data_IF_735728391154
#
_entry.id   IF_735728391154
#
_cell.length_a   1.000
_cell.length_b   1.000
_cell.length_c   1.000
_cell.angle_alpha   90.00
_cell.angle_beta   90.00
_cell.angle_gamma   90.00
#
_symmetry.space_group_name_H-M   'P 1'
#
loop_
_entity.id
_entity.type
_entity.pdbx_description
1 polymer ?
#
# COMPACT_ATOMS: atom_id res chain seq x y z
N UNK A 1 -13.59 20.32 20.39
CA UNK A 1 -13.13 21.26 19.56
C UNK A 1 -12.42 22.40 19.58
N UNK A 2 -13.55 23.49 20.47
CA UNK A 2 -12.86 24.86 20.59
C UNK A 2 -12.17 25.26 21.15
N UNK A 3 -10.65 24.95 21.86
CA UNK A 3 -9.57 25.29 22.23
C UNK A 3 -8.56 25.52 21.58
N UNK A 4 -8.24 25.16 20.61
CA UNK A 4 -7.27 25.25 19.01
C UNK A 4 -7.47 25.15 18.16
N UNK A 5 -8.59 25.67 17.24
CA UNK A 5 -9.41 25.92 15.59
C UNK A 5 -8.54 25.39 14.42
N UNK A 6 -6.89 26.06 14.94
CA UNK A 6 -6.09 26.36 13.72
C UNK A 6 -4.47 25.11 14.23
N UNK A 7 -4.81 24.41 15.29
CA UNK A 7 -3.42 23.77 15.47
C UNK A 7 -3.05 22.71 14.60
N UNK A 8 -2.12 22.59 13.70
CA UNK A 8 -1.32 21.99 12.93
C UNK A 8 -2.16 20.43 12.77
N UNK A 9 -2.09 19.86 13.64
CA UNK A 9 -2.52 18.28 14.27
C UNK A 9 -4.66 18.71 13.66
N UNK A 10 -5.08 19.23 14.46
CA UNK A 10 -6.23 19.83 13.83
C UNK A 10 -6.77 19.55 12.46
N UNK A 11 -5.91 20.69 11.61
CA UNK A 11 -5.95 20.63 10.27
C UNK A 11 -5.55 19.80 9.39
N UNK A 12 -4.48 18.88 9.80
CA UNK A 12 -3.68 17.75 8.75
C UNK A 12 -5.38 16.81 9.23
N UNK A 13 -6.17 16.07 10.47
CA UNK A 13 -6.73 15.48 10.77
C UNK A 13 -7.90 15.78 10.05
N UNK A 14 -8.57 17.14 9.92
CA UNK A 14 -9.53 17.51 8.66
C UNK A 14 -8.92 17.44 7.39
N UNK A 15 -7.76 17.22 6.50
CA UNK A 15 -6.92 16.65 5.43
C UNK A 15 -7.35 15.42 5.47
N UNK A 16 -7.04 14.56 6.37
CA UNK A 16 -7.67 13.12 6.47
C UNK A 16 -9.00 12.86 6.11
N UNK A 17 -10.08 13.39 6.85
CA UNK A 17 -11.21 13.33 6.40
C UNK A 17 -11.48 13.90 5.34
N UNK A 18 -11.52 14.90 4.63
CA UNK A 18 -11.46 15.10 3.27
C UNK A 18 -11.33 14.45 2.29
N UNK A 19 -10.06 13.39 2.33
CA UNK A 19 -9.18 12.66 1.52
C UNK A 19 -10.68 11.00 1.38
N UNK A 20 -10.88 10.59 3.19
CA UNK A 20 -11.50 9.52 3.28
C UNK A 20 -13.00 10.10 2.78
N UNK A 21 -13.30 11.18 2.67
CA UNK A 21 -14.74 11.58 1.74
C UNK A 21 -14.79 11.76 0.32
N UNK A 22 -13.39 11.83 -0.50
CA UNK A 22 -12.98 11.72 -2.26
C UNK A 22 -13.25 13.17 -2.13
N UNK A 23 -13.08 14.09 -1.03
CA UNK A 23 -12.58 15.38 -1.70
C UNK A 23 -10.78 15.43 -1.36
N UNK A 24 -10.21 15.33 -2.29
CA UNK A 24 -8.73 15.32 -2.98
C UNK A 24 -8.30 16.53 -2.67
N UNK A 25 -9.20 17.61 -3.10
CA UNK A 25 -8.68 18.78 -3.62
C UNK A 25 -9.06 19.67 -2.29
N UNK A 26 -10.25 19.75 -1.16
CA UNK A 26 -9.83 20.53 0.08
C UNK A 26 -9.09 19.30 0.99
N UNK A 27 -8.79 17.90 0.94
CA UNK A 27 -7.99 17.40 1.75
C UNK A 27 -5.99 18.22 1.22
N UNK A 28 -5.67 18.30 0.17
CA UNK A 28 -4.57 19.14 -0.28
C UNK A 28 -4.59 20.36 0.04
N UNK A 29 -5.68 20.99 0.34
CA UNK A 29 -5.47 22.55 1.21
C UNK A 29 -4.96 22.49 2.40
N UNK A 30 -6.37 21.71 3.12
CA UNK A 30 -5.51 21.14 4.62
C UNK A 30 -4.31 21.00 4.90
N UNK A 31 -3.87 19.73 4.18
CA UNK A 31 -2.09 19.61 4.07
C UNK A 31 -1.46 20.49 4.29
N UNK A 32 -1.57 21.33 3.30
CA UNK A 32 -0.70 22.64 2.92
C UNK A 32 -1.01 23.79 3.81
N UNK A 33 -1.96 23.63 4.58
CA UNK A 33 -2.44 24.90 5.27
C UNK A 33 -1.91 24.40 7.11
N UNK A 34 -1.81 22.97 6.96
CA UNK A 34 -1.16 22.24 8.33
C UNK A 34 0.18 22.41 8.36
N UNK A 35 0.84 22.63 7.18
CA UNK A 35 2.54 22.57 6.90
C UNK A 35 2.42 24.08 7.40
N UNK A 36 1.63 25.46 6.90
CA UNK A 36 2.22 26.85 6.83
C UNK A 36 1.84 27.41 8.17
N UNK A 37 0.74 26.32 9.26
CA UNK A 37 0.29 27.30 10.40
C UNK A 37 1.95 26.51 11.70
N UNK A 38 2.68 25.87 10.86
CA UNK A 38 4.11 25.34 12.21
C UNK A 38 5.23 25.48 11.31
N UNK A 39 5.87 25.75 11.95
CA UNK A 39 7.69 26.19 12.11
C UNK A 39 8.49 24.89 11.89
N UNK A 40 8.34 24.55 13.44
CA UNK A 40 8.92 24.00 13.98
C UNK A 40 9.56 22.38 13.81
N UNK A 41 8.42 22.04 13.72
CA UNK A 41 8.44 19.99 13.37
C UNK A 41 8.28 19.54 12.30
N UNK A 42 9.54 20.59 11.26
CA UNK A 42 9.55 20.07 9.85
C UNK A 42 9.38 18.21 9.68
N UNK A 43 9.54 17.07 10.37
CA UNK A 43 9.10 16.01 10.83
C UNK A 43 7.68 15.60 10.13
N UNK A 44 6.79 16.73 10.27
CA UNK A 44 5.35 16.71 10.35
C UNK A 44 4.74 17.29 9.37
N UNK A 45 5.76 17.80 7.79
CA UNK A 45 5.72 18.34 6.77
C UNK A 45 6.00 17.05 5.90
N UNK A 46 6.75 16.22 6.30
CA UNK A 46 6.69 14.85 6.12
C UNK A 46 5.69 14.05 5.59
N UNK A 47 5.09 14.07 7.09
CA UNK A 47 3.13 13.34 7.03
C UNK A 47 2.30 14.33 5.69
N UNK A 48 2.33 14.90 6.03
CA UNK A 48 1.51 15.72 5.34
C UNK A 48 1.97 15.61 3.68
N UNK A 49 3.02 15.29 2.97
CA UNK A 49 3.67 15.49 1.99
C UNK A 49 3.38 13.84 1.78
N UNK A 50 3.55 12.88 2.46
CA UNK A 50 2.85 11.50 1.79
C UNK A 50 1.56 11.98 2.16
N UNK A 51 0.65 12.26 2.30
CA UNK A 51 -0.68 12.38 2.14
C UNK A 51 -1.26 12.81 1.51
N UNK A 52 -0.48 14.44 0.82
CA UNK A 52 -0.91 14.96 -0.64
C UNK A 52 -0.06 14.08 -1.63
N UNK A 53 1.22 13.25 -1.57
CA UNK A 53 1.21 12.07 -2.67
C UNK A 53 0.23 11.47 -2.67
N UNK A 54 -0.26 10.87 -1.87
CA UNK A 54 -1.63 9.93 -1.97
C UNK A 54 -2.81 10.20 -2.44
N UNK A 55 -3.00 11.47 -2.44
CA UNK A 55 -4.38 12.23 -2.89
C UNK A 55 -3.76 12.64 -4.58
N UNK A 56 -2.54 12.60 -5.02
CA UNK A 56 -2.43 12.89 -6.15
C UNK A 56 -2.31 11.52 -7.05
N UNK A 57 -1.54 10.39 -6.32
CA UNK A 57 -1.51 8.95 -6.61
C UNK A 57 -3.34 8.45 -6.96
N UNK A 58 -4.05 8.28 -6.08
CA UNK A 58 -4.99 7.85 -6.20
C UNK A 58 -6.22 8.20 -7.04
N UNK A 59 -5.90 9.84 -7.80
CA UNK A 59 -6.32 10.30 -9.13
C UNK A 59 -5.80 10.11 -9.99
N UNK A 60 -4.75 9.05 -9.76
CA UNK A 60 -4.02 9.13 -11.54
C UNK A 60 -3.13 10.09 -11.55
N UNK A 61 -2.77 10.97 -11.25
CA UNK A 61 -2.10 12.26 -11.00
C UNK A 61 -0.53 11.78 -10.80
N UNK A 62 -0.01 11.12 -11.36
CA UNK A 62 1.43 10.29 -11.37
C UNK A 62 2.02 10.86 -11.55
N UNK A 63 2.51 12.30 -12.49
CA UNK A 63 3.90 13.01 -12.43
C UNK A 63 3.68 13.84 -10.60
N UNK A 64 2.68 14.43 -10.31
CA UNK A 64 2.34 14.79 -8.97
C UNK A 64 2.62 14.15 -7.77
N UNK A 65 2.28 12.69 -7.59
CA UNK A 65 2.62 12.29 -7.09
C UNK A 65 4.43 11.88 -6.73
N UNK A 66 4.83 11.69 -8.22
CA UNK A 66 6.53 11.94 -7.88
C UNK A 66 6.90 12.72 -7.32
N UNK A 67 6.08 13.95 -7.25
CA UNK A 67 7.65 15.54 -7.27
C UNK A 67 6.83 14.77 -5.57
N UNK A 68 5.96 15.08 -4.82
CA UNK A 68 6.25 14.61 -3.34
C UNK A 68 7.09 13.03 -3.06
N UNK A 69 7.14 12.37 -3.70
CA UNK A 69 8.15 11.26 -3.35
C UNK A 69 9.30 11.37 -3.49
N UNK A 70 9.91 12.22 -4.23
CA UNK A 70 11.34 12.90 -4.67
C UNK A 70 11.86 13.43 -3.31
N UNK A 71 10.64 14.46 -3.37
CA UNK A 71 10.90 15.68 -1.62
C UNK A 71 11.19 14.68 -0.88
N UNK A 72 10.07 13.94 -0.27
CA UNK A 72 10.29 12.63 0.69
C UNK A 72 11.66 11.85 0.37
N UNK A 73 12.38 11.44 -0.47
CA UNK A 73 13.47 11.01 -0.56
C UNK A 73 14.73 11.99 0.12
N UNK A 74 14.28 12.90 -0.84
CA UNK A 74 15.85 14.14 -0.24
C UNK A 74 15.38 14.73 1.21
N UNK A 75 14.61 14.87 1.88
CA UNK A 75 14.41 15.35 3.19
C UNK A 75 13.93 14.62 4.15
N UNK A 76 13.26 13.51 3.86
CA UNK A 76 12.93 12.50 4.95
C UNK A 76 14.13 11.27 5.01
N UNK A 77 14.29 10.85 6.49
CA UNK A 77 15.08 10.07 6.89
C UNK A 77 14.20 8.11 6.87
N UNK A 78 13.05 8.52 7.28
CA UNK A 78 12.13 7.43 8.09
C UNK A 78 12.42 5.99 6.61
N UNK A 79 12.22 6.19 5.48
CA UNK A 79 12.58 4.95 4.05
C UNK A 79 12.68 5.68 2.97
N UNK A 80 14.28 5.83 3.02
CA UNK A 80 14.90 5.98 1.67
C UNK A 80 14.24 5.15 0.58
N UNK A 81 14.36 3.90 0.72
CA UNK A 81 14.34 3.02 -0.46
C UNK A 81 13.04 2.84 -1.09
N UNK A 82 11.82 3.31 0.15
CA UNK A 82 10.59 3.15 -0.19
C UNK A 82 9.91 4.33 -0.77
N UNK A 83 10.61 5.49 -0.52
CA UNK A 83 10.33 6.70 -1.31
C UNK A 83 11.07 6.92 -2.66
N UNK A 84 12.49 6.46 -3.05
CA UNK A 84 12.65 6.22 -4.51
C UNK A 84 11.79 5.10 -5.00
N UNK A 85 11.82 4.11 -4.21
CA UNK A 85 11.02 2.83 -5.32
C UNK A 85 9.51 3.71 -5.70
N UNK A 86 9.04 4.43 -4.53
CA UNK A 86 7.30 4.64 -5.21
C UNK A 86 7.56 5.78 -5.94
N UNK A 87 8.93 6.78 -6.12
CA UNK A 87 8.62 7.73 -7.51
C UNK A 87 9.03 7.20 -8.40
N UNK A 88 9.86 5.98 -8.48
CA UNK A 88 10.14 5.07 -9.55
C UNK A 88 9.27 4.63 -10.56
N UNK A 89 8.18 3.50 -9.38
CA UNK A 89 6.62 3.22 -9.66
C UNK A 89 5.91 4.17 -10.63
N UNK A 90 5.42 5.19 -9.79
CA UNK A 90 4.70 6.29 -10.57
C UNK A 90 5.38 6.75 -11.87
N UNK A 91 6.34 6.81 -11.98
CA UNK A 91 7.12 7.20 -13.46
C UNK A 91 6.55 5.88 -14.00
N UNK A 92 7.30 5.07 -13.96
CA UNK A 92 6.80 3.86 -15.26
C UNK A 92 5.55 3.64 -15.11
N UNK A 93 4.16 4.07 -14.14
CA UNK A 93 2.91 3.68 -14.17
C UNK A 93 2.45 5.10 -15.49
N UNK A 94 2.94 6.03 -15.10
CA UNK A 94 2.52 7.37 -16.20
C UNK A 94 2.94 6.91 -17.59
N UNK A 95 4.63 6.77 -17.71
CA UNK A 95 4.86 6.41 -18.89
C UNK A 95 3.98 5.43 -19.58
N UNK A 96 4.11 4.14 -18.94
CA UNK A 96 3.21 2.87 -19.84
C UNK A 96 1.75 3.56 -20.14
N UNK A 97 0.74 4.59 -19.07
CA UNK A 97 -0.45 4.92 -19.82
C UNK A 97 0.07 6.13 -20.98
N UNK A 98 1.17 6.69 -21.20
CA UNK A 98 1.17 6.95 -22.42
C UNK A 98 1.86 6.81 -23.42
N UNK A 99 2.27 5.55 -23.60
CA UNK A 99 2.82 4.94 -24.26
C UNK A 99 1.27 4.10 -25.12
N UNK A 100 0.59 3.85 -24.05
CA UNK A 100 -1.05 3.14 -24.31
C UNK A 100 -1.51 4.59 -25.15
N UNK A 101 -1.60 5.46 -24.64
CA UNK A 101 -2.55 6.68 -25.60
C UNK A 101 -1.56 7.18 -26.73
N UNK A 102 -0.52 6.51 -26.70
CA UNK A 102 0.13 7.33 -28.08
C UNK A 102 -0.69 6.29 -29.33
N UNK A 103 0.13 4.51 -29.09
CA UNK A 103 -0.96 3.61 -29.44
C UNK A 103 -2.10 3.63 -29.94
N UNK A 104 -3.22 3.76 -29.46
CA UNK A 104 -4.25 4.19 -29.53
C UNK A 104 -4.68 5.28 -30.89
N UNK A 105 -3.59 6.50 -30.68
CA UNK A 105 -3.87 7.83 -31.44
C UNK A 105 -3.01 7.55 -33.00
N UNK A 106 -2.44 6.74 -33.44
CA UNK A 106 -2.46 5.86 -35.46
C UNK A 106 -0.93 5.22 -35.02
N UNK A 107 -1.34 4.12 -36.22
CA UNK A 107 -0.07 3.49 -36.60
C UNK A 107 0.84 4.73 -37.16
N UNK A 108 2.45 4.36 -36.49
CA UNK A 108 3.58 4.98 -36.98
C UNK A 108 4.70 4.46 -35.94
N UNK A 109 5.08 3.48 -37.75
CA UNK A 109 6.72 2.75 -36.47
C UNK A 109 7.31 3.72 -36.02
N UNK A 110 7.85 3.30 -34.73
CA UNK A 110 9.13 3.66 -33.96
C UNK A 110 9.53 3.13 -32.55
N UNK A 111 10.34 2.26 -33.38
CA UNK A 111 11.43 1.58 -32.52
C UNK A 111 11.88 1.99 -31.69
N UNK A 112 11.73 0.97 -30.31
CA UNK A 112 12.17 0.87 -28.78
C UNK A 112 13.32 1.60 -28.61
N UNK A 113 13.46 1.81 -27.17
CA UNK A 113 14.21 2.88 -26.89
C UNK A 113 14.67 4.05 -26.99
N UNK A 114 13.88 4.88 -26.29
CA UNK A 114 14.49 6.20 -26.05
C UNK A 114 14.66 6.72 -24.37
N UNK A 115 15.66 7.09 -23.63
CA UNK A 115 16.29 7.61 -22.19
C UNK A 115 15.07 8.94 -22.89
N UNK A 116 13.97 9.68 -22.17
CA UNK A 116 13.71 10.88 -22.38
C UNK A 116 14.14 11.17 -21.24
N UNK A 117 14.84 12.70 -20.59
CA UNK A 117 15.03 13.08 -19.57
C UNK A 117 13.65 13.47 -19.35
N UNK A 118 12.89 13.43 -18.08
CA UNK A 118 11.57 13.36 -17.23
C UNK A 118 11.42 15.01 -17.26
N UNK A 119 11.70 15.98 -17.81
CA UNK A 119 11.74 17.40 -17.37
C UNK A 119 10.19 17.75 -16.48
N UNK A 120 10.30 17.51 -15.37
CA UNK A 120 9.03 18.70 -14.34
C UNK A 120 9.07 19.62 -14.16
N UNK A 121 8.18 20.45 -14.69
CA UNK A 121 7.64 21.96 -14.32
C UNK A 121 7.40 22.14 -13.20
N UNK A 122 8.21 23.07 -12.80
CA UNK A 122 8.21 23.59 -10.75
C UNK A 122 6.19 24.14 -10.93
N UNK A 123 5.28 23.63 -9.87
CA UNK A 123 4.30 24.59 -9.73
C UNK A 123 4.78 24.89 -8.44
N UNK A 124 4.62 26.13 -8.45
CA UNK A 124 4.98 27.26 -7.13
C UNK A 124 4.20 26.20 -5.55
N UNK A 125 3.62 25.07 -5.76
CA UNK A 125 3.54 24.13 -4.56
C UNK A 125 4.24 23.43 -4.28
N UNK A 126 5.24 23.12 -4.98
CA UNK A 126 6.10 21.47 -4.96
C UNK A 126 7.84 21.98 -5.65
N UNK A 127 8.54 22.33 -4.51
CA UNK A 127 9.97 22.76 -4.71
C UNK A 127 10.79 21.82 -4.51
N UNK A 128 10.43 20.14 -4.95
CA UNK A 128 10.88 19.28 -5.11
C UNK A 128 11.95 19.72 -6.18
N UNK A 129 13.27 19.78 -5.75
CA UNK A 129 14.01 20.06 -6.36
C UNK A 129 14.57 18.75 -8.07
N UNK A 130 14.84 19.41 -9.04
CA UNK A 130 15.76 18.87 -10.25
C UNK A 130 16.63 18.11 -10.27
N UNK A 131 16.15 16.75 -9.69
CA UNK A 131 17.15 15.71 -9.93
C UNK A 131 16.12 14.24 -10.92
N UNK A 132 16.36 14.79 -12.11
CA UNK A 132 16.18 14.04 -13.21
C UNK A 132 16.97 12.80 -12.89
N UNK A 133 16.43 11.24 -12.19
CA UNK A 133 17.22 10.58 -12.03
C UNK A 133 16.27 9.75 -12.97
N UNK A 134 16.72 9.07 -14.22
CA UNK A 134 16.45 7.69 -14.70
C UNK A 134 15.34 6.94 -14.03
N UNK A 135 14.55 6.10 -14.50
CA UNK A 135 13.69 5.11 -13.39
C UNK A 135 14.74 3.87 -12.85
N UNK A 136 15.68 3.63 -13.78
CA UNK A 136 16.92 2.78 -13.73
C UNK A 136 18.00 3.45 -12.47
N UNK A 137 17.99 4.49 -12.36
CA UNK A 137 18.83 5.09 -11.36
C UNK A 137 18.44 5.30 -10.25
N UNK A 138 16.75 5.30 -10.08
CA UNK A 138 16.03 5.31 -8.93
C UNK A 138 16.41 3.80 -8.39
N UNK A 139 16.05 2.56 -9.58
CA UNK A 139 15.55 1.71 -8.73
C UNK A 139 16.76 0.44 -8.11
N UNK A 140 18.93 0.82 -9.42
CA UNK A 140 18.82 0.59 -8.88
C UNK A 140 20.11 0.31 -7.55
N UNK A 141 19.25 1.57 -6.57
CA UNK A 141 19.75 2.53 -5.92
C UNK A 141 19.07 1.61 -4.72
N UNK A 142 18.11 0.88 -4.75
CA UNK A 142 16.89 0.58 -3.66
C UNK A 142 17.75 -0.36 -2.87
N UNK A 143 18.41 -1.43 -3.13
CA UNK A 143 18.92 -2.20 -2.02
C UNK A 143 19.81 -1.73 -1.48
N UNK A 144 20.38 -0.28 -1.80
CA UNK A 144 22.07 0.36 -0.89
C UNK A 144 21.38 0.66 0.10
N UNK A 145 19.74 1.61 -0.03
CA UNK A 145 18.89 2.56 0.97
C UNK A 145 17.91 1.63 1.64
N UNK A 146 18.16 0.40 2.32
CA UNK A 146 17.47 -0.72 3.08
C UNK A 146 17.75 -0.41 4.63
N UNK A 147 16.89 -0.22 5.00
CA UNK A 147 17.26 -0.31 6.65
C UNK A 147 17.00 -1.54 7.77
N UNK A 148 17.81 -1.57 8.56
CA UNK A 148 17.67 -2.33 9.23
C UNK A 148 16.85 -1.97 10.85
N UNK A 149 16.07 -2.03 11.18
CA UNK A 149 15.56 -1.67 12.48
C UNK A 149 15.61 -3.19 13.50
N UNK A 150 16.24 -3.21 14.62
CA UNK A 150 16.45 -4.34 15.58
C UNK A 150 17.25 -5.51 14.50
N UNK A 151 17.60 -5.40 13.70
CA UNK A 151 18.52 -6.66 12.64
C UNK A 151 17.69 -6.85 11.51
N UNK A 152 16.33 -6.36 11.56
CA UNK A 152 15.46 -7.04 10.36
C UNK A 152 14.99 -5.69 9.87
N UNK A 153 14.98 -5.71 8.48
CA UNK A 153 14.54 -5.08 7.89
C UNK A 153 12.66 -4.41 7.88
N UNK A 154 12.69 -3.29 7.34
CA UNK A 154 10.81 -3.41 7.34
C UNK A 154 10.36 -3.90 6.30
N UNK A 155 9.19 -4.73 6.03
CA UNK A 155 8.18 -5.45 5.16
C UNK A 155 8.14 -4.54 4.21
N UNK A 156 7.95 -3.45 4.21
CA UNK A 156 7.74 -2.54 2.37
C UNK A 156 9.23 -2.27 2.08
N UNK A 157 9.89 -2.06 2.36
CA UNK A 157 11.15 -1.80 2.09
C UNK A 157 11.92 -2.97 1.74
N UNK A 158 12.12 -4.00 1.81
CA UNK A 158 12.42 -5.44 1.52
C UNK A 158 11.18 -5.28 0.24
N UNK A 159 10.25 -5.10 0.32
CA UNK A 159 8.71 -5.61 -0.86
C UNK A 159 9.67 -5.06 -1.68
N UNK A 160 9.79 -3.28 -1.86
CA UNK A 160 10.58 -2.54 -2.53
C UNK A 160 11.91 -2.96 -3.43
N UNK A 161 12.75 -3.55 -2.70
CA UNK A 161 14.16 -4.03 -3.44
C UNK A 161 13.69 -5.19 -3.94
N UNK A 162 12.81 -6.45 -3.85
CA UNK A 162 12.76 -7.76 -4.37
C UNK A 162 12.20 -6.74 -5.67
N UNK A 163 11.04 -5.70 -6.07
CA UNK A 163 11.03 -5.31 -7.09
C UNK A 163 11.78 -4.57 -7.96
N UNK A 164 12.37 -3.57 -7.00
CA UNK A 164 13.56 -2.60 -8.03
C UNK A 164 14.66 -4.13 -8.61
N UNK A 165 14.90 -5.32 -7.81
CA UNK A 165 15.50 -6.29 -8.55
C UNK A 165 15.02 -7.10 -9.92
N UNK A 166 13.76 -7.44 -9.47
CA UNK A 166 12.97 -7.91 -10.76
C UNK A 166 12.37 -7.07 -12.06
N UNK A 167 12.51 -5.73 -11.77
CA UNK A 167 12.73 -4.65 -13.16
C UNK A 167 14.07 -5.10 -14.20
N UNK A 168 15.15 -5.08 -13.16
CA UNK A 168 16.46 -5.43 -13.78
C UNK A 168 16.55 -6.87 -14.71
N UNK A 169 15.61 -7.83 -14.15
CA UNK A 169 15.65 -9.10 -14.16
C UNK A 169 14.28 -9.40 -15.59
N UNK A 170 13.63 -8.53 -15.84
CA UNK A 170 12.70 -8.71 -16.53
C UNK A 170 12.24 -7.58 -17.60
N UNK A 171 14.22 -7.17 -18.00
CA UNK A 171 14.26 -6.10 -19.75
C UNK A 171 13.54 -4.68 -19.12
N UNK A 172 13.81 -4.26 -17.65
CA UNK A 172 13.34 -2.91 -17.39
C UNK A 172 11.60 -2.77 -17.27
N UNK A 173 11.02 -4.45 -16.99
CA UNK A 173 9.68 -3.81 -16.86
C UNK A 173 9.19 -4.38 -15.37
N UNK A 174 7.84 -4.19 -14.56
CA UNK A 174 7.03 -4.06 -14.07
C UNK A 174 5.76 -4.01 -14.64
N UNK A 175 5.02 -4.63 -13.91
CA UNK A 175 3.29 -4.86 -14.32
C UNK A 175 2.63 -3.75 -13.74
N UNK A 176 2.00 -2.64 -13.95
CA UNK A 176 0.70 -1.66 -13.34
C UNK A 176 1.65 -1.37 -12.05
N UNK A 177 2.78 -0.99 -11.43
CA UNK A 177 3.42 -0.70 -10.12
C UNK A 177 2.63 0.41 -9.85
N UNK A 178 2.51 1.19 -10.34
CA UNK A 178 1.66 2.32 -9.74
C UNK A 178 0.36 1.63 -8.84
N UNK A 179 -0.47 1.11 -9.68
CA UNK A 179 -1.89 0.66 -9.31
C UNK A 179 -1.83 -0.84 -8.11
N UNK A 180 -0.49 -1.58 -8.19
CA UNK A 180 -0.01 -2.46 -7.28
C UNK A 180 0.21 -1.74 -6.04
N UNK A 181 1.12 -0.67 -6.16
CA UNK A 181 1.17 -0.09 -5.16
C UNK A 181 -0.22 0.97 -4.29
N UNK A 182 -0.83 1.18 -4.65
CA UNK A 182 -2.21 1.77 -4.38
C UNK A 182 -3.01 0.75 -4.15
N UNK A 183 -3.37 -0.33 -4.66
CA UNK A 183 -3.93 -1.52 -4.33
C UNK A 183 -3.45 -1.76 -2.75
N UNK A 184 -1.68 -1.89 -2.07
CA UNK A 184 -1.15 -1.91 -1.09
C UNK A 184 -1.20 -1.12 -0.29
N UNK A 185 -1.61 -0.06 -0.53
CA UNK A 185 -2.16 1.08 0.13
C UNK A 185 -3.14 1.47 0.35
N UNK A 186 -4.39 0.81 0.62
CA UNK A 186 -5.79 0.45 0.41
C UNK A 186 -6.27 1.59 -0.09
N UNK A 187 -5.82 2.92 -1.57
CA UNK A 187 -6.09 3.86 -2.41
C UNK A 187 -7.60 3.02 -3.46
N UNK A 188 -7.54 2.48 -3.64
CA UNK A 188 -9.02 1.96 -4.22
C UNK A 188 -10.29 2.12 -3.23
N UNK A 189 -10.00 2.07 -1.74
CA UNK A 189 -10.82 2.03 -1.02
C UNK A 189 -11.19 4.30 -0.75
N UNK A 190 -10.76 4.73 -0.66
CA UNK A 190 -10.76 6.27 -1.25
C UNK A 190 -11.77 6.53 -2.32
N UNK A 191 -11.16 5.78 -3.45
CA UNK A 191 -12.07 6.44 -4.60
C UNK A 191 -13.26 5.59 -4.75
N UNK A 192 -13.74 4.53 -4.31
CA UNK A 192 -14.89 3.74 -4.21
C UNK A 192 -16.25 4.17 -4.78
N UNK A 193 -16.37 5.67 -4.03
CA UNK A 193 -17.42 6.51 -4.32
C UNK A 193 -17.14 7.08 -5.77
N UNK A 194 -16.38 7.32 -6.40
CA UNK A 194 -15.55 8.00 -8.00
C UNK A 194 -15.65 6.87 -9.26
N UNK A 195 -17.08 6.72 -9.66
CA UNK A 195 -17.15 5.43 -10.33
C UNK A 195 -16.00 5.66 -11.52
N UNK A 196 -15.93 6.72 -12.25
CA UNK A 196 -15.39 7.48 -13.40
C UNK A 196 -13.90 7.03 -13.27
N UNK A 197 -13.10 7.47 -12.09
CA UNK A 197 -11.66 7.49 -11.41
C UNK A 197 -11.69 5.83 -11.65
N UNK A 198 -12.37 4.83 -11.16
CA UNK A 198 -12.25 3.30 -11.10
C UNK A 198 -12.44 2.68 -12.01
N UNK A 199 -13.78 3.23 -13.52
CA UNK A 199 -13.37 3.47 -14.55
C UNK A 199 -12.43 3.33 -15.73
N UNK A 200 -11.41 4.57 -15.25
CA UNK A 200 -10.03 4.72 -15.88
C UNK A 200 -9.54 3.75 -15.44
N UNK A 201 -9.05 3.36 -13.97
CA UNK A 201 -7.92 2.43 -13.95
C UNK A 201 -8.63 0.66 -14.50
N UNK A 202 -9.85 0.36 -14.40
CA UNK A 202 -10.34 -0.58 -15.01
C UNK A 202 -9.99 -0.86 -16.74
N UNK A 203 -10.10 0.08 -17.24
CA UNK A 203 -9.57 0.36 -18.57
C UNK A 203 -7.90 -0.04 -18.49
N UNK A 204 -7.73 0.90 -17.72
CA UNK A 204 -5.58 0.42 -17.91
C UNK A 204 -5.68 -0.92 -18.19
N UNK A 205 -6.27 -1.62 -16.45
CA UNK A 205 -5.95 -2.86 -15.92
C UNK A 205 -6.15 -3.86 -17.33
N UNK A 206 -7.19 -3.64 -18.30
CA UNK A 206 -7.84 -4.58 -18.97
C UNK A 206 -6.98 -4.37 -20.39
N UNK A 207 -6.46 -3.32 -21.48
CA UNK A 207 -5.54 -3.12 -21.86
C UNK A 207 -4.37 -3.59 -21.21
N UNK A 208 -3.57 -3.68 -20.10
CA UNK A 208 -2.75 -4.19 -19.89
C UNK A 208 -2.64 -6.18 -20.16
N UNK A 209 -3.99 -6.09 -19.28
CA UNK A 209 -4.03 -7.78 -19.70
C UNK A 209 -4.67 -8.24 -21.22
N UNK A 210 -4.83 -7.83 -22.35
CA UNK A 210 -4.87 -8.10 -23.35
C UNK A 210 -3.32 -8.25 -23.49
N UNK A 211 -2.36 -7.08 -23.64
CA UNK A 211 -1.05 -6.98 -24.02
C UNK A 211 -0.51 -8.33 -23.34
N UNK A 212 -0.58 -8.25 -22.18
CA UNK A 212 -0.19 -9.60 -21.90
C UNK A 212 -0.19 -11.09 -22.15
N UNK A 213 -1.83 -11.41 -22.60
CA UNK A 213 -1.98 -12.67 -22.95
C UNK A 213 -1.22 -12.58 -24.37
N UNK A 214 -1.57 -11.45 -25.55
CA UNK A 214 -0.78 -11.52 -26.48
C UNK A 214 0.80 -11.54 -26.60
N UNK A 215 1.10 -11.74 -25.39
CA UNK A 215 2.41 -11.41 -25.49
C UNK A 215 3.04 -12.92 -24.59
N UNK A 216 2.35 -13.71 -23.87
CA UNK A 216 2.38 -14.67 -22.87
C UNK A 216 3.85 -15.48 -23.23
N UNK A 217 4.35 -15.94 -24.57
CA UNK A 217 5.26 -16.71 -24.86
C UNK A 217 6.69 -16.01 -24.33
N UNK A 218 6.38 -14.45 -24.62
CA UNK A 218 7.46 -13.80 -24.53
C UNK A 218 8.23 -13.54 -22.82
N UNK A 219 7.43 -13.54 -22.20
CA UNK A 219 7.18 -12.78 -20.48
C UNK A 219 7.64 -13.84 -19.61
N UNK A 220 8.54 -14.19 -19.14
CA UNK A 220 9.16 -14.64 -18.55
C UNK A 220 8.41 -15.49 -16.98
N UNK A 221 7.74 -13.92 -16.32
CA UNK A 221 7.20 -14.26 -15.32
C UNK A 221 5.49 -14.08 -15.23
N UNK A 222 4.84 -14.85 -16.73
CA UNK A 222 3.61 -14.31 -17.28
C UNK A 222 2.40 -14.42 -16.00
N UNK A 223 2.48 -15.91 -15.26
CA UNK A 223 1.63 -16.06 -14.75
C UNK A 223 1.22 -15.01 -13.06
N UNK A 224 2.92 -14.33 -12.60
CA UNK A 224 2.55 -14.11 -11.65
C UNK A 224 2.00 -11.83 -12.15
N UNK A 225 2.60 -11.71 -13.57
CA UNK A 225 2.36 -10.09 -13.93
C UNK A 225 0.64 -10.20 -14.58
N UNK A 226 0.37 -11.84 -14.90
CA UNK A 226 -1.74 -11.90 -15.43
C UNK A 226 -2.09 -11.88 -14.10
N UNK A 227 -1.88 -12.95 -13.02
CA UNK A 227 -2.57 -12.41 -11.53
C UNK A 227 -2.57 -11.27 -10.71
N UNK A 228 -1.45 -10.72 -10.53
CA UNK A 228 -1.20 -9.38 -10.70
C UNK A 228 -2.14 -8.46 -12.05
N UNK A 229 -2.46 -8.18 -12.38
CA UNK A 229 -3.48 -7.23 -13.30
C UNK A 229 -5.18 -7.84 -12.86
N UNK A 230 -5.02 -9.40 -12.81
CA UNK A 230 -6.22 -10.50 -12.51
C UNK A 230 -6.97 -9.38 -11.37
N UNK A 231 -6.12 -9.80 -10.03
CA UNK A 231 -6.49 -9.34 -9.14
C UNK A 231 -7.05 -7.73 -8.62
N UNK A 232 -6.06 -6.72 -9.34
CA UNK A 232 -6.50 -5.58 -9.58
C UNK A 232 -8.09 -4.82 -10.22
N UNK A 233 -8.14 -6.18 -11.03
CA UNK A 233 -9.42 -5.99 -12.24
C UNK A 233 -10.25 -6.26 -11.26
N UNK A 234 -10.17 -7.38 -10.45
CA UNK A 234 -11.16 -7.88 -9.24
C UNK A 234 -11.41 -6.77 -8.47
N UNK A 235 -10.78 -5.76 -7.82
CA UNK A 235 -10.38 -5.07 -7.07
C UNK A 235 -11.42 -3.59 -7.28
N UNK A 236 -11.35 -3.18 -8.78
CA UNK A 236 -11.82 -2.19 -9.26
C UNK A 236 -13.39 -2.47 -9.48
N UNK A 237 -13.78 -4.36 -9.89
CA UNK A 237 -14.70 -4.76 -10.13
C UNK A 237 -15.63 -4.45 -9.16
N UNK A 238 -14.72 -4.82 -7.76
CA UNK A 238 -15.95 -4.45 -6.46
C UNK A 238 -15.95 -3.69 -6.32
N UNK A 239 -15.36 -2.38 -6.25
CA UNK A 239 -15.43 -1.24 -6.14
C UNK A 239 -16.80 -0.24 -6.79
N UNK A 240 -16.59 -1.18 -7.90
CA UNK A 240 -18.10 -0.88 -9.19
C UNK A 240 -19.45 -1.53 -9.14
N UNK A 241 -19.00 -2.30 -7.88
CA UNK A 241 -19.91 -3.24 -6.92
C UNK A 241 -20.57 -4.45 -8.11
N UNK A 242 -19.48 -5.12 -8.64
CA UNK A 242 -19.94 -5.68 -10.03
C UNK A 242 -19.40 -7.31 -9.34
N UNK A 243 -19.71 -7.64 -8.03
CA UNK A 243 -19.57 -8.28 -7.18
C UNK A 243 -19.25 -9.94 -7.63
N UNK A 244 -20.05 -10.42 -8.30
CA UNK A 244 -19.72 -11.76 -8.90
C UNK A 244 -18.33 -11.66 -9.96
N UNK A 245 -18.61 -10.62 -11.17
CA UNK A 245 -17.32 -10.36 -12.13
C UNK A 245 -15.79 -10.54 -10.87
N UNK A 246 -15.83 -9.72 -9.86
CA UNK A 246 -14.69 -9.83 -9.11
C UNK A 246 -14.29 -11.01 -8.39
N UNK A 247 -15.53 -12.09 -8.08
CA UNK A 247 -14.83 -13.04 -6.99
C UNK A 247 -14.28 -14.07 -8.43
N UNK A 248 -15.01 -13.81 -9.47
CA UNK A 248 -14.29 -14.24 -10.60
C UNK A 248 -13.03 -14.44 -11.06
N UNK A 249 -12.78 -12.52 -10.84
CA UNK A 249 -11.60 -12.63 -10.55
C UNK A 249 -10.06 -12.94 -9.33
N UNK A 250 -10.83 -13.25 -8.31
CA UNK A 250 -10.31 -13.67 -7.36
C UNK A 250 -10.05 -15.08 -7.53
N UNK A 251 -10.79 -15.66 -7.79
CA UNK A 251 -11.00 -16.82 -8.28
C UNK A 251 -9.79 -17.20 -8.95
N UNK A 252 -9.69 -17.08 -10.24
CA UNK A 252 -8.63 -17.07 -11.28
C UNK A 252 -7.63 -16.80 -10.84
N UNK A 253 -7.13 -15.94 -10.29
CA UNK A 253 -5.71 -16.02 -9.34
C UNK A 253 -5.46 -16.92 -8.52
N UNK A 254 -6.24 -17.91 -7.54
CA UNK A 254 -6.25 -18.86 -6.72
C UNK A 254 -5.83 -20.19 -7.65
N UNK A 255 -7.14 -20.41 -8.69
CA UNK A 255 -6.55 -21.26 -9.56
C UNK A 255 -5.31 -21.30 -10.41
N UNK A 256 -4.76 -20.22 -10.32
CA UNK A 256 -3.26 -19.68 -10.62
C UNK A 256 -1.67 -20.25 -9.69
N UNK A 257 -2.58 -20.42 -8.39
CA UNK A 257 -1.50 -20.58 -7.21
C UNK A 257 0.46 -21.32 -7.82
N UNK A 258 -0.38 -22.65 -8.59
CA UNK A 258 0.91 -23.51 -8.49
C UNK A 258 1.85 -22.53 -9.88
N UNK A 259 1.70 -21.52 -10.59
CA UNK A 259 2.16 -21.04 -11.26
C UNK A 259 2.69 -20.15 -11.05
N UNK A 260 2.67 -19.36 -10.24
CA UNK A 260 2.77 -18.06 -9.35
C UNK A 260 4.33 -17.99 -8.10
N UNK A 261 5.21 -17.77 -9.04
CA UNK A 261 6.65 -18.11 -8.44
C UNK A 261 7.19 -17.07 -7.34
N UNK A 262 7.09 -15.78 -7.54
CA UNK A 262 7.50 -14.62 -6.86
C UNK A 262 6.28 -13.56 -6.17
N UNK A 263 5.57 -13.17 -6.67
CA UNK A 263 4.43 -12.33 -6.18
C UNK A 263 3.35 -13.30 -5.50
N UNK A 264 3.95 -14.79 -4.55
CA UNK A 264 3.21 -15.27 -3.95
C UNK A 264 1.91 -14.68 -2.63
N UNK A 265 2.22 -13.60 -2.59
CA UNK A 265 1.27 -12.66 -1.75
C UNK A 265 0.07 -12.28 -2.29
N UNK A 266 -0.49 -12.24 -4.15
CA UNK A 266 -1.41 -12.55 -4.31
C UNK A 266 -2.36 -13.32 -3.59
N UNK A 267 -2.21 -14.63 -3.21
CA UNK A 267 -2.69 -15.62 -3.01
C UNK A 267 -4.03 -15.08 -1.43
N UNK A 268 -3.42 -15.23 -0.47
CA UNK A 268 -3.84 -14.43 0.78
C UNK A 268 -4.37 -13.44 0.77
N UNK A 269 -4.00 -12.27 -0.34
CA UNK A 269 -5.03 -11.13 -0.73
C UNK A 269 -6.10 -11.26 -1.30
N UNK A 270 -6.16 -12.22 -2.55
CA UNK A 270 -7.10 -12.64 -3.07
C UNK A 270 -8.59 -13.18 -2.59
N UNK A 271 -8.08 -14.37 -1.53
CA UNK A 271 -8.58 -14.84 -0.17
C UNK A 271 -9.53 -13.77 0.68
N UNK A 272 -8.21 -12.80 1.06
CA UNK A 272 -8.92 -11.29 2.08
C UNK A 272 -9.79 -10.67 1.11
N UNK A 273 -9.76 -10.57 -0.29
CA UNK A 273 -10.93 -9.81 -0.68
C UNK A 273 -12.10 -10.61 -1.23
N UNK A 274 -12.31 -12.06 -1.27
CA UNK A 274 -13.30 -12.96 -1.24
C UNK A 274 -13.99 -12.78 0.34
N UNK A 275 -13.19 -12.96 1.05
CA UNK A 275 -14.11 -12.82 2.27
C UNK A 275 -14.75 -11.40 2.62
N UNK A 276 -14.14 -10.03 1.89
CA UNK A 276 -14.79 -8.97 1.97
C UNK A 276 -15.92 -9.30 1.22
N UNK A 277 -16.04 -9.64 0.00
CA UNK A 277 -17.49 -9.76 -0.50
C UNK A 277 -18.46 -10.29 -0.06
N UNK A 278 -17.94 -11.96 0.56
CA UNK A 278 -18.56 -13.08 1.03
C UNK A 278 -19.50 -12.14 2.40
N UNK A 279 -18.71 -11.21 3.64
CA UNK A 279 -19.49 -10.20 3.98
C UNK A 279 -20.37 -9.02 4.04
N UNK A 280 -20.00 -9.18 2.63
CA UNK A 280 -20.81 -7.31 2.07
C UNK A 280 -22.02 -8.06 1.54
N UNK A 281 -22.22 -9.07 1.25
CA UNK A 281 -23.39 -10.24 0.70
C UNK A 281 -24.22 -10.75 1.90
N UNK A 282 -23.52 -10.59 3.61
CA UNK A 282 -24.05 -11.18 4.07
C UNK A 282 -23.46 -12.78 4.66
N UNK A 283 -23.00 -13.53 3.87
CA UNK A 283 -22.48 -14.50 3.95
C UNK A 283 -21.10 -15.21 4.84
N UNK A 284 -21.38 -15.00 6.45
CA UNK A 284 -20.80 -15.07 7.30
C UNK A 284 -19.97 -16.52 7.12
N UNK A 285 -20.06 -17.14 6.96
CA UNK A 285 -19.55 -18.74 6.91
C UNK A 285 -19.06 -18.86 5.73
N UNK A 286 -19.40 -18.42 4.70
CA UNK A 286 -18.16 -18.24 3.30
C UNK A 286 -17.22 -17.38 3.67
N UNK A 287 -17.40 -16.28 4.09
CA UNK A 287 -16.75 -15.13 4.29
C UNK A 287 -14.98 -15.95 5.53
N UNK A 288 -15.99 -16.96 6.62
CA UNK A 288 -14.76 -17.13 7.79
C UNK A 288 -14.23 -18.58 6.81
N UNK A 289 -14.67 -18.92 6.04
CA UNK A 289 -13.56 -20.02 5.21
C UNK A 289 -12.60 -19.70 4.08
N UNK A 290 -12.97 -18.35 3.90
CA UNK A 290 -11.92 -17.74 3.04
C UNK A 290 -11.03 -16.75 3.71
N UNK A 291 -11.40 -16.57 5.63
CA UNK A 291 -10.38 -15.73 6.60
C UNK A 291 -9.53 -16.72 6.56
N UNK A 292 -9.98 -17.98 7.09
CA UNK A 292 -8.98 -18.86 7.47
C UNK A 292 -8.10 -19.37 6.41
N UNK A 293 -8.24 -19.81 5.13
CA UNK A 293 -7.82 -20.04 4.37
C UNK A 293 -6.32 -18.69 4.27
N UNK A 294 -6.76 -18.05 4.02
CA UNK A 294 -5.97 -16.58 4.29
C UNK A 294 -5.03 -16.52 5.49
N UNK A 295 -5.43 -17.10 6.66
CA UNK A 295 -4.44 -17.53 8.09
C UNK A 295 -3.24 -18.74 7.47
N UNK A 296 -3.73 -19.54 6.86
CA UNK A 296 -2.85 -20.61 6.46
C UNK A 296 -1.64 -20.27 5.54
N UNK A 297 -2.04 -19.16 4.83
CA UNK A 297 -0.11 -18.47 3.87
C UNK A 297 0.50 -17.84 4.31
N UNK A 298 1.66 -18.47 4.31
CA UNK A 298 3.03 -17.86 5.47
C UNK A 298 4.06 -17.48 4.39
N UNK A 299 5.21 -16.66 4.79
CA UNK A 299 6.16 -16.71 3.82
C UNK A 299 6.38 -15.70 2.70
N UNK A 300 5.37 -14.88 2.69
CA UNK A 300 4.63 -14.02 1.39
C UNK A 300 5.11 -12.60 2.07
N UNK A 301 5.76 -11.52 0.66
CA UNK A 301 6.14 -10.39 1.02
C UNK A 301 4.74 -9.77 1.49
N UNK A 302 5.06 -8.94 2.22
CA UNK A 302 4.08 -8.12 3.08
C UNK A 302 3.16 -8.72 3.95
N UNK A 303 3.21 -9.79 4.47
CA UNK A 303 2.45 -10.39 5.57
C UNK A 303 2.14 -9.79 6.85
N UNK A 304 3.23 -9.44 7.57
CA UNK A 304 2.23 -8.02 8.32
C UNK A 304 1.83 -7.03 8.32
N UNK A 305 1.18 -6.74 7.19
CA UNK A 305 0.96 -5.89 6.38
C UNK A 305 -1.20 -6.66 6.55
N UNK A 306 -0.72 -7.57 5.78
CA UNK A 306 -1.79 -8.49 5.47
C UNK A 306 -2.54 -8.65 6.93
N UNK A 307 -1.55 -9.19 8.03
CA UNK A 307 -2.11 -9.26 9.44
C UNK A 307 -2.94 -8.41 9.92
N UNK A 308 -2.64 -6.92 9.86
CA UNK A 308 -3.40 -6.47 10.35
C UNK A 308 -4.99 -6.34 9.39
N UNK A 309 -5.25 -6.50 8.45
CA UNK A 309 -6.32 -6.78 7.80
C UNK A 309 -7.24 -8.07 8.34
N UNK A 310 -6.43 -8.93 8.21
CA UNK A 310 -7.12 -10.02 8.95
C UNK A 310 -7.47 -10.41 10.38
N UNK A 311 -6.86 -9.34 11.15
CA UNK A 311 -6.85 -9.41 12.34
C UNK A 311 -8.54 -8.59 12.40
N UNK A 312 -8.63 -7.38 11.85
CA UNK A 312 -10.17 -6.62 11.54
C UNK A 312 -11.12 -7.01 11.13
N UNK A 313 -10.69 -8.38 10.23
CA UNK A 313 -12.11 -9.34 9.38
C UNK A 313 -12.49 -10.18 10.80
N UNK A 314 -11.31 -10.62 11.01
CA UNK A 314 -11.47 -11.63 12.35
C UNK A 314 -12.40 -10.94 13.66
N UNK A 315 -11.97 -9.60 13.71
CA UNK A 315 -12.74 -8.53 14.85
C UNK A 315 -14.23 -8.32 14.15
N UNK A 316 -14.54 -8.23 12.65
CA UNK A 316 -15.89 -7.69 12.12
C UNK A 316 -16.62 -9.45 12.04
N UNK A 317 -16.30 -10.44 11.65
CA UNK A 317 -16.69 -11.59 12.17
C UNK A 317 -17.29 -11.84 13.16
N UNK A 318 -16.69 -11.92 14.39
CA UNK A 318 -17.03 -12.31 15.21
C UNK A 318 -18.11 -11.38 16.62
N UNK A 319 -18.22 -9.64 15.56
CA UNK A 319 -19.43 -8.86 16.01
C UNK A 319 -20.63 -9.37 15.37
N UNK A 320 -20.28 -10.04 14.30
CA UNK A 320 -21.46 -10.34 13.76
C UNK A 320 -22.17 -11.67 14.11
N UNK A 321 -21.56 -12.57 14.51
CA UNK A 321 -21.95 -14.23 15.17
C UNK A 321 -22.44 -13.82 16.48
N UNK A 322 -21.95 -12.80 17.14
CA UNK A 322 -22.27 -12.44 18.93
C UNK A 322 -22.95 -11.25 18.90
N UNK A 323 -24.40 -10.80 18.43
CA UNK A 323 -25.13 -9.45 18.43
C UNK A 323 -25.41 -9.24 20.13
N UNK A 324 -25.25 -9.98 20.87
CA UNK A 324 -25.59 -9.77 22.32
C UNK A 324 -24.36 -8.93 23.04
N UNK A 325 -23.36 -9.35 22.73
CA UNK A 325 -22.35 -8.22 23.17
C UNK A 325 -22.05 -6.62 23.03
N UNK A 326 -22.88 -6.03 21.77
CA UNK A 326 -22.99 -4.86 21.57
C UNK A 326 -24.10 -4.38 22.98
N UNK A 327 -25.26 -4.95 23.57
CA UNK A 327 -26.19 -3.95 24.13
C UNK A 327 -25.37 -4.36 25.74
N UNK A 328 -24.57 -5.07 25.84
CA UNK A 328 -23.72 -5.08 27.36
C UNK A 328 -22.69 -4.17 27.39
N UNK A 329 -22.35 -3.50 26.48
CA UNK A 329 -21.24 -2.55 26.12
C UNK A 329 -21.76 -1.39 26.05
N UNK A 330 -22.71 -0.81 25.73
CA UNK A 330 -23.23 0.64 25.29
C UNK A 330 -24.65 0.72 26.19
N UNK A 331 -24.84 -0.01 27.59
CA UNK A 331 -25.31 0.52 29.19
C UNK A 331 -23.84 0.72 29.81
N UNK A 332 -22.61 0.97 29.60
CA UNK A 332 -21.59 1.00 30.68
C UNK A 332 -20.91 2.38 30.07
N UNK A 333 -21.64 3.49 31.09
CA UNK A 333 -20.90 5.00 30.37
C UNK A 333 -19.89 5.45 29.45
N UNK A 334 -20.53 6.74 28.84
CA UNK A 334 -19.39 7.38 28.02
C UNK A 334 -18.01 7.31 28.54
N UNK A 335 -16.74 7.68 28.31
CA UNK A 335 -15.05 7.33 28.03
C UNK A 335 -15.18 8.14 29.60
N UNK A 336 -15.26 9.15 30.02
CA UNK A 336 -15.14 10.17 31.18
C UNK A 336 -14.75 9.33 32.32
N UNK A 337 -15.91 8.82 32.78
CA UNK A 337 -16.13 8.02 34.16
C UNK A 337 -14.87 7.05 34.40
N UNK A 338 -14.30 6.27 33.41
CA UNK A 338 -13.24 5.31 33.43
C UNK A 338 -12.29 5.63 33.92
N UNK A 339 -11.71 7.03 33.55
CA UNK A 339 -10.59 7.32 33.98
C UNK A 339 -10.05 7.72 35.32
N UNK A 340 -10.86 8.47 36.33
CA UNK A 340 -10.48 8.16 37.72
C UNK A 340 -10.83 7.04 38.10
N UNK A 341 -11.44 6.13 37.59
CA UNK A 341 -10.89 5.10 39.11
C UNK A 341 -9.59 3.71 38.84
N UNK A 342 -9.18 4.59 37.86
CA UNK A 342 -7.55 3.06 37.86
C UNK A 342 -6.62 3.90 38.54
N UNK A 343 -6.95 5.56 39.17
CA UNK A 343 -5.64 5.67 39.87
C UNK A 343 -6.23 6.13 41.37
N UNK A 344 -6.93 5.21 41.56
CA UNK A 344 -6.76 5.08 43.45
C UNK A 344 -6.86 3.61 43.89
N UNK A 345 -6.08 2.76 43.28
CA UNK A 345 -5.82 1.35 43.39
C UNK A 345 -4.62 0.88 43.37
N UNK A 346 -3.38 1.95 43.79
CA UNK A 346 -2.19 1.26 44.47
C UNK A 346 -2.15 1.11 45.85
N UNK A 347 -1.99 0.13 46.42
CA UNK A 347 -1.59 -0.58 47.71
C UNK A 347 -0.26 -1.08 46.83
N UNK A 348 0.77 -0.35 48.25
CA UNK A 348 2.12 -0.99 47.64
C UNK A 348 2.72 -2.15 48.10
N UNK A 349 1.95 -3.62 47.49
CA UNK A 349 2.64 -4.86 47.04
C UNK A 349 1.92 -5.55 45.77
N UNK A 350 1.25 -4.46 44.90
CA UNK A 350 1.34 -5.50 43.73
C UNK A 350 2.67 -4.66 42.85
N UNK A 351 3.11 -6.32 42.05
CA UNK A 351 4.30 -6.67 41.03
C UNK A 351 3.90 -5.43 40.20
N UNK A 352 5.21 -4.56 39.45
CA UNK A 352 5.23 -3.78 38.40
C UNK A 352 5.08 -4.87 37.18
N UNK A 353 4.37 -4.49 36.41
CA UNK A 353 3.81 -5.44 35.13
C UNK A 353 4.92 -5.12 33.95
N UNK A 354 6.06 -4.66 34.25
CA UNK A 354 7.13 -4.27 33.57
C UNK A 354 8.76 -4.98 34.14
N UNK A 355 8.77 -5.71 35.10
CA UNK A 355 10.06 -6.56 35.25
C UNK A 355 9.68 -7.79 34.81
N UNK A 356 10.72 -7.97 33.72
CA UNK A 356 10.72 -9.29 33.08
C UNK A 356 11.67 -9.60 33.87
N UNK A 357 11.58 -10.86 34.33
CA UNK A 357 13.20 -11.92 34.82
C UNK A 357 13.37 -12.28 33.81
N UNK A 358 15.11 -12.40 33.31
CA UNK A 358 15.72 -12.84 32.19
C UNK A 358 16.04 -14.00 32.74
N UNK A 359 15.13 -15.39 31.98
CA UNK A 359 15.74 -17.06 32.21
C UNK A 359 16.95 -16.94 31.21
N UNK A 360 18.31 -17.22 32.20
CA UNK A 360 19.49 -17.60 31.40
C UNK A 360 19.47 -18.86 31.12
N UNK A 361 18.87 -19.91 30.40
CA UNK A 361 18.53 -21.59 30.58
C UNK A 361 18.51 -21.91 28.79
N UNK A 362 18.20 -20.61 28.06
CA UNK A 362 18.79 -21.29 26.24
C UNK A 362 19.61 -20.77 25.64
N UNK A 363 20.62 -21.09 26.19
CA UNK A 363 22.13 -20.24 25.69
C UNK A 363 22.83 -22.35 25.83
N UNK A 364 23.09 -22.81 24.63
CA UNK A 364 23.94 -23.43 24.21
C UNK A 364 23.34 -24.76 23.10
N UNK A 365 23.76 -24.62 22.04
CA UNK A 365 23.72 -25.85 20.97
C UNK A 365 24.21 -25.15 19.51
N UNK A 366 25.15 -25.00 19.04
CA UNK A 366 26.24 -25.22 18.28
C UNK A 366 26.31 -24.11 17.15
N UNK A 367 27.00 -23.40 16.75
CA UNK A 367 27.74 -23.02 16.16
C UNK A 367 28.20 -23.95 14.70
N UNK A 368 28.02 -23.60 13.58
CA UNK A 368 29.10 -24.13 12.81
C UNK A 368 28.91 -23.16 11.70
N UNK A 369 30.37 -22.90 11.52
CA UNK A 369 31.19 -22.16 10.38
C UNK A 369 31.21 -22.64 9.24
N UNK A 370 30.98 -21.55 8.70
CA UNK A 370 31.25 -21.88 7.01
C UNK A 370 32.27 -20.75 6.53
N UNK A 371 33.62 -20.72 6.79
CA UNK A 371 34.44 -19.51 6.25
C UNK A 371 34.40 -19.14 5.24
N UNK A 372 34.22 -18.02 4.79
CA UNK A 372 34.84 -16.95 3.12
C UNK A 372 36.34 -17.32 3.21
N UNK A 373 37.03 -17.97 2.49
CA UNK A 373 38.42 -17.65 1.56
C UNK A 373 38.56 -17.20 0.18
N UNK A 374 38.29 -16.23 0.45
CA UNK A 374 38.97 -15.39 -1.30
C UNK A 374 37.94 -15.44 -2.41
#
# INVERSE_FOLDING_TARGET
MKKSPNSAFFIFLRGRLAALSGDFQGAKDYFFKSISCQTDFHNFYHICYWEMMWCHCVQGEWMDATKYAERLACESKWSNATYRYLQAVFIIQFLDQERGAAAGAKNSSRKSSVLVPIIFDPKDDADGGILAKTVEDLLENVPQMIQRIAGKSLPIEKFAMKKALRFFEQDKRLTLPGLEIMYLWSGFKLINDNPDLVNKFLLIIEAKLHSLVDNQEKISNYADDFCLATLLKGVCLRCLRKRFQARMCFTEVLMNEKAIHLDRYLLPFSEVELCQIALEEGEVDEAKSHLDKAWSYTKYSLEARLHFRLHSLTAQIKALKDPKQRVSKSLQGTPVSSWHNGLNKFTESDENPFDIQFNSSLGNDDDNQITLEL
#
